data_IF_399697246873
#
_entry.id   IF_399697246873
#
_cell.length_a   1.000
_cell.length_b   1.000
_cell.length_c   1.000
_cell.angle_alpha   90.00
_cell.angle_beta   90.00
_cell.angle_gamma   90.00
#
_symmetry.space_group_name_H-M   'P 1'
#
loop_
_entity.id
_entity.type
_entity.pdbx_description
1 polymer ?
#
# COMPACT_ATOMS: atom_id res chain seq x y z
N UNK A 1 13.93 0.32 -22.20
CA UNK A 1 13.16 1.63 -22.69
C UNK A 1 11.50 1.73 -22.33
N UNK A 2 10.88 2.54 -21.51
CA UNK A 2 9.51 2.76 -21.37
C UNK A 2 8.77 3.26 -22.83
N UNK A 3 7.96 2.05 -22.59
CA UNK A 3 6.74 2.63 -23.70
C UNK A 3 6.14 3.46 -23.89
N UNK A 4 5.01 3.79 -24.77
CA UNK A 4 4.72 5.36 -24.76
C UNK A 4 3.70 5.49 -23.50
N UNK A 5 2.53 4.05 -23.33
CA UNK A 5 1.70 4.18 -22.29
C UNK A 5 2.18 4.51 -20.78
N UNK A 6 3.78 3.85 -20.61
CA UNK A 6 4.50 4.39 -18.74
C UNK A 6 5.29 5.29 -19.28
N UNK A 7 5.07 5.86 -20.04
CA UNK A 7 5.75 7.45 -20.46
C UNK A 7 4.73 8.25 -19.95
N UNK A 8 3.41 8.66 -20.35
CA UNK A 8 2.33 9.21 -20.66
C UNK A 8 1.93 8.86 -19.04
N UNK A 9 1.81 7.81 -18.34
CA UNK A 9 1.52 7.40 -16.66
C UNK A 9 2.75 8.00 -16.15
N UNK A 10 3.85 8.16 -16.15
CA UNK A 10 4.73 8.75 -15.66
C UNK A 10 4.91 10.13 -15.92
N UNK A 11 4.20 10.68 -16.93
CA UNK A 11 4.39 12.43 -16.57
C UNK A 11 3.00 12.84 -16.35
N UNK A 12 1.64 12.18 -16.45
CA UNK A 12 0.97 12.27 -15.55
C UNK A 12 1.26 12.33 -13.84
N UNK A 13 2.16 11.66 -13.27
CA UNK A 13 2.53 11.52 -11.78
C UNK A 13 3.42 12.43 -11.44
N UNK A 14 4.07 12.94 -12.62
CA UNK A 14 4.83 14.28 -12.51
C UNK A 14 4.45 15.06 -12.23
N UNK A 15 3.34 15.61 -13.43
CA UNK A 15 2.34 17.06 -13.38
C UNK A 15 1.48 16.91 -11.95
N UNK A 16 1.12 15.73 -11.91
CA UNK A 16 0.02 15.42 -10.42
C UNK A 16 0.78 16.30 -9.37
N UNK A 17 1.83 15.76 -8.76
CA UNK A 17 2.85 15.61 -7.73
C UNK A 17 2.81 17.47 -8.31
N UNK A 18 3.54 18.01 -9.26
CA UNK A 18 4.47 18.98 -9.36
C UNK A 18 3.00 20.50 -8.89
N UNK A 19 1.82 20.14 -8.92
CA UNK A 19 0.20 20.67 -9.10
C UNK A 19 0.02 20.76 -7.85
N UNK A 20 0.59 19.78 -6.13
CA UNK A 20 0.04 19.14 -5.40
C UNK A 20 -0.85 18.02 -5.25
N UNK A 21 -1.17 17.34 -6.23
CA UNK A 21 -2.05 16.96 -6.53
C UNK A 21 -1.71 15.57 -6.42
N UNK A 22 -2.87 15.20 -5.15
CA UNK A 22 -2.47 14.05 -4.55
C UNK A 22 -2.54 12.68 -5.92
N UNK A 23 -1.96 11.72 -5.89
CA UNK A 23 -2.27 10.87 -6.93
C UNK A 23 -2.73 9.65 -5.80
N UNK A 24 -4.23 8.59 -6.04
CA UNK A 24 -4.24 7.21 -5.68
C UNK A 24 -4.56 6.51 -7.14
N UNK A 25 -3.75 5.60 -7.76
CA UNK A 25 -3.38 4.89 -8.66
C UNK A 25 -3.47 3.57 -8.09
N UNK A 26 -4.02 2.24 -8.83
CA UNK A 26 -3.14 0.96 -9.06
C UNK A 26 -2.18 0.75 -10.52
N UNK A 27 -1.43 -0.30 -10.55
CA UNK A 27 -0.54 -0.60 -11.71
C UNK A 27 -0.79 -1.51 -11.34
N UNK A 28 -1.90 -2.08 -12.07
CA UNK A 28 -2.45 -4.22 -12.40
C UNK A 28 -1.42 -4.43 -13.91
N UNK A 29 -1.07 -5.78 -13.39
CA UNK A 29 -0.69 -6.59 -14.66
C UNK A 29 0.26 -7.66 -14.26
N UNK A 30 0.21 -8.06 -15.27
CA UNK A 30 0.84 -9.91 -15.44
C UNK A 30 1.98 -9.43 -14.51
N UNK A 31 2.40 -10.89 -14.52
CA UNK A 31 4.19 -10.73 -14.10
C UNK A 31 5.08 -10.92 -15.28
N UNK A 32 6.27 -10.02 -15.47
CA UNK A 32 7.06 -9.65 -16.22
C UNK A 32 6.71 -9.24 -17.04
N UNK A 33 5.41 -7.69 -16.87
CA UNK A 33 4.74 -7.00 -17.67
C UNK A 33 5.33 -5.42 -17.63
N UNK A 34 6.97 -5.65 -16.59
CA UNK A 34 7.36 -4.36 -16.49
C UNK A 34 7.05 -3.67 -15.59
N UNK A 35 6.08 -3.82 -14.84
CA UNK A 35 5.50 -3.28 -13.30
C UNK A 35 6.85 -2.74 -12.74
N UNK A 36 8.00 -3.40 -11.67
CA UNK A 36 8.86 -3.12 -11.31
C UNK A 36 9.71 -2.18 -12.00
N UNK A 37 9.73 -2.05 -13.65
CA UNK A 37 10.37 -1.40 -14.18
C UNK A 37 9.84 0.38 -13.93
N UNK A 38 8.07 0.17 -14.07
CA UNK A 38 7.60 1.68 -14.13
C UNK A 38 7.94 2.41 -12.53
N UNK A 39 7.64 1.63 -11.67
CA UNK A 39 7.83 2.11 -10.47
C UNK A 39 9.26 2.81 -10.22
N UNK A 40 10.49 1.76 -10.42
CA UNK A 40 11.08 2.36 -10.51
C UNK A 40 12.24 3.87 -11.54
N UNK A 41 11.17 3.56 -12.72
CA UNK A 41 11.17 4.98 -13.07
C UNK A 41 10.60 6.32 -12.55
N UNK A 42 9.12 5.82 -11.74
CA UNK A 42 8.51 6.85 -11.10
C UNK A 42 9.39 7.57 -9.95
N UNK A 43 10.01 6.21 -9.09
CA UNK A 43 10.77 6.71 -8.10
C UNK A 43 11.98 7.63 -8.34
N UNK A 44 12.96 7.73 -9.56
CA UNK A 44 13.95 8.28 -10.15
C UNK A 44 13.53 9.49 -10.73
N UNK A 45 12.54 9.09 -11.17
CA UNK A 45 11.91 10.75 -11.63
C UNK A 45 11.81 11.59 -10.62
N UNK A 46 11.15 11.16 -10.11
CA UNK A 46 10.61 11.71 -8.49
C UNK A 46 11.24 12.45 -7.99
N UNK A 47 12.52 11.53 -7.01
CA UNK A 47 13.61 11.71 -7.12
C UNK A 47 13.90 12.47 -6.87
N UNK A 48 14.55 12.49 -8.57
CA UNK A 48 15.05 13.91 -8.90
C UNK A 48 15.04 15.34 -9.56
N UNK A 49 13.71 15.39 -9.63
CA UNK A 49 13.05 16.37 -9.48
C UNK A 49 12.64 16.91 -8.08
N UNK A 50 12.74 16.24 -7.22
CA UNK A 50 13.01 17.12 -5.80
C UNK A 50 14.00 17.55 -5.73
N UNK A 51 14.77 16.70 -5.74
CA UNK A 51 16.34 16.91 -5.73
C UNK A 51 16.84 15.91 -4.37
N UNK A 52 16.02 15.37 -3.55
CA UNK A 52 15.64 14.51 -2.51
C UNK A 52 14.90 12.98 -2.23
N UNK A 53 15.13 12.38 -1.95
CA UNK A 53 14.04 11.17 -1.59
C UNK A 53 12.68 11.50 -1.18
N UNK A 54 12.11 11.06 -2.21
CA UNK A 54 10.34 11.80 -1.55
C UNK A 54 9.52 10.49 -1.80
N UNK A 55 9.96 9.27 -2.72
CA UNK A 55 9.30 8.15 -2.79
C UNK A 55 9.27 7.09 -2.12
N UNK A 56 8.60 6.58 -1.57
CA UNK A 56 9.09 5.18 -0.25
C UNK A 56 8.57 4.28 -0.84
N UNK A 57 9.37 3.43 -1.20
CA UNK A 57 8.94 2.22 -2.01
C UNK A 57 8.68 1.02 -0.68
N UNK A 58 7.77 0.08 -0.68
CA UNK A 58 7.39 -0.69 -0.06
C UNK A 58 6.66 -2.13 -0.58
N UNK A 59 6.87 -3.15 -0.01
CA UNK A 59 5.96 -4.21 -0.69
C UNK A 59 5.68 -5.15 0.86
N UNK A 60 4.54 -5.71 0.38
CA UNK A 60 3.89 -7.12 1.19
C UNK A 60 4.90 -7.71 1.69
N UNK A 61 5.64 -8.48 1.11
CA UNK A 61 6.33 -9.57 1.69
C UNK A 61 8.01 -8.86 1.92
N UNK A 62 8.56 -9.81 2.73
CA UNK A 62 10.39 -9.08 2.48
C UNK A 62 11.09 -9.13 1.73
N UNK A 63 10.51 -10.32 0.28
CA UNK A 63 11.35 -10.54 -0.54
C UNK A 63 10.77 -9.44 -1.38
N UNK A 64 9.47 -8.98 -1.99
CA UNK A 64 8.87 -7.70 -2.78
C UNK A 64 10.02 -6.60 -2.16
N UNK A 65 9.49 -6.28 -1.00
CA UNK A 65 10.57 -5.39 -0.47
C UNK A 65 11.89 -5.28 -0.90
N UNK A 66 12.56 -5.62 -0.68
CA UNK A 66 14.03 -6.06 -1.19
C UNK A 66 14.37 -6.43 -2.96
N UNK A 67 13.33 -7.13 -3.65
CA UNK A 67 13.34 -6.75 -4.68
C UNK A 67 13.15 -5.38 -5.22
N UNK A 68 12.33 -4.02 -5.20
CA UNK A 68 11.91 -2.69 -5.43
C UNK A 68 13.02 -2.27 -4.64
N UNK A 69 14.04 -2.53 -3.75
CA UNK A 69 14.66 -1.49 -2.52
C UNK A 69 13.98 -1.34 -2.03
N UNK A 70 13.00 -1.19 -1.45
CA UNK A 70 12.29 -0.92 -0.42
C UNK A 70 12.18 -1.81 0.93
N UNK A 71 11.19 -1.34 2.49
CA UNK A 71 11.45 -2.33 3.05
C UNK A 71 9.52 -2.50 2.96
N UNK A 72 9.63 -3.74 3.87
CA UNK A 72 8.41 -4.19 4.22
C UNK A 72 7.20 -3.04 4.59
N UNK A 73 6.16 -3.29 4.28
CA UNK A 73 4.70 -2.30 4.85
C UNK A 73 4.70 -2.08 5.91
N UNK A 74 4.60 -3.52 6.53
CA UNK A 74 4.39 -3.84 8.01
C UNK A 74 5.58 -3.12 8.93
N UNK A 75 6.53 -3.10 8.32
CA UNK A 75 7.94 -2.63 9.27
C UNK A 75 8.05 -0.65 8.55
N UNK A 76 7.29 -0.84 7.09
CA UNK A 76 7.16 1.32 7.57
C UNK A 76 6.11 1.77 7.75
N UNK A 77 5.05 1.22 8.38
CA UNK A 77 3.84 1.69 8.78
C UNK A 77 3.59 1.18 10.26
N UNK A 78 4.23 0.32 10.51
CA UNK A 78 4.27 -0.56 12.08
C UNK A 78 2.70 -1.08 12.65
N UNK A 79 2.78 -1.42 10.94
CA UNK A 79 1.32 -3.15 11.19
C UNK A 79 1.71 -4.12 12.24
N UNK A 80 1.14 -4.59 13.17
CA UNK A 80 1.46 -5.90 13.67
C UNK A 80 0.82 -6.98 12.72
N UNK A 81 1.48 -8.11 12.96
CA UNK A 81 1.08 -9.41 12.32
C UNK A 81 -0.57 -10.07 11.73
N UNK A 82 -1.27 -9.52 12.74
CA UNK A 82 -3.03 -9.85 13.11
C UNK A 82 -3.57 -8.43 13.24
N UNK A 83 -4.72 -8.34 12.82
CA UNK A 83 -5.48 -7.72 12.59
C UNK A 83 -5.48 -6.82 14.00
N UNK A 84 -5.18 -5.56 14.38
CA UNK A 84 -5.49 -5.28 15.77
C UNK A 84 -6.89 -5.48 16.24
N UNK A 85 -7.99 -5.79 17.62
CA UNK A 85 -8.73 -5.15 17.76
C UNK A 85 -9.35 -3.71 17.20
N UNK A 86 -8.69 -2.64 17.85
CA UNK A 86 -9.06 -1.36 17.54
C UNK A 86 -7.29 -0.83 16.86
N UNK A 87 -7.92 -0.76 15.22
CA UNK A 87 -6.85 0.27 14.54
C UNK A 87 -6.39 1.54 15.44
N UNK A 88 -6.71 2.51 15.91
CA UNK A 88 -6.53 3.39 16.42
C UNK A 88 -5.74 3.29 17.12
N UNK A 89 -5.25 1.94 18.14
CA UNK A 89 -4.36 1.72 18.59
C UNK A 89 -2.97 1.86 18.35
N UNK A 90 -3.09 1.79 16.58
CA UNK A 90 -1.38 1.66 16.10
C UNK A 90 -0.60 3.03 16.20
N UNK A 91 0.24 3.42 16.41
CA UNK A 91 0.96 4.77 16.59
C UNK A 91 1.62 5.34 14.99
N UNK A 92 1.71 6.48 15.00
CA UNK A 92 2.34 7.16 13.73
C UNK A 92 3.73 6.73 13.50
N UNK A 93 4.11 7.29 12.73
CA UNK A 93 5.75 6.86 11.97
C UNK A 93 5.97 7.90 12.00
N UNK A 94 6.62 8.61 12.92
CA UNK A 94 7.25 10.21 12.80
C UNK A 94 8.26 9.72 12.08
N UNK A 95 8.90 8.88 11.61
CA UNK A 95 10.31 8.36 10.58
C UNK A 95 9.62 8.28 9.14
N UNK A 96 8.49 8.02 8.94
CA UNK A 96 7.78 8.65 7.42
C UNK A 96 8.10 9.67 7.05
N UNK A 97 9.01 10.37 6.47
CA UNK A 97 9.84 11.44 6.56
C UNK A 97 8.37 12.40 5.81
N UNK A 98 8.69 13.62 6.85
CA UNK A 98 8.17 15.22 6.15
C UNK A 98 8.32 15.13 4.90
N UNK A 99 9.53 14.65 4.00
CA UNK A 99 9.56 14.84 2.79
C UNK A 99 9.06 13.78 2.12
N UNK A 100 8.40 12.55 2.14
CA UNK A 100 7.25 11.61 1.60
C UNK A 100 6.13 12.06 0.75
N UNK A 101 6.60 12.50 -0.23
CA UNK A 101 5.30 12.79 -0.92
C UNK A 101 4.29 11.32 -1.52
N UNK A 102 5.11 10.32 -2.15
CA UNK A 102 4.70 8.99 -2.52
C UNK A 102 4.80 7.73 -2.02
N UNK A 103 4.06 6.91 -1.26
CA UNK A 103 4.14 5.50 -1.01
C UNK A 103 3.73 4.54 -2.44
N UNK A 104 4.61 3.84 -2.41
CA UNK A 104 4.66 2.47 -3.60
C UNK A 104 4.35 1.00 -3.02
N UNK A 105 3.33 0.19 -2.85
CA UNK A 105 2.56 -0.35 -2.62
C UNK A 105 2.86 -1.89 -3.39
N UNK A 106 3.97 -2.66 -3.23
CA UNK A 106 3.88 -3.68 -4.34
C UNK A 106 3.25 -5.09 -3.54
N UNK A 107 3.13 -5.99 -4.39
CA UNK A 107 1.89 -7.41 -4.23
C UNK A 107 0.90 -6.88 -3.30
N UNK A 108 0.36 -5.76 -3.63
CA UNK A 108 -0.47 -5.01 -2.82
C UNK A 108 -1.74 -6.45 -2.85
N UNK A 109 -1.94 -7.68 -3.56
CA UNK A 109 -2.75 -8.85 -3.66
C UNK A 109 -2.44 -9.93 -2.37
N UNK A 110 -1.30 -9.64 -2.05
CA UNK A 110 -1.05 -10.42 -1.07
C UNK A 110 -1.54 -9.64 0.66
N UNK A 111 -1.69 -8.39 0.55
CA UNK A 111 -2.48 -7.78 1.77
C UNK A 111 -4.01 -7.46 1.88
N UNK A 112 -4.41 -8.01 3.19
CA UNK A 112 -5.81 -7.71 3.47
C UNK A 112 -6.54 -6.26 3.40
N UNK A 113 -7.47 -6.08 3.27
CA UNK A 113 -8.25 -4.85 3.15
C UNK A 113 -7.71 -4.26 4.35
N UNK A 114 -7.59 -4.82 5.74
CA UNK A 114 -7.58 -4.05 7.12
C UNK A 114 -6.08 -3.21 7.32
N UNK A 115 -4.92 -3.60 6.44
CA UNK A 115 -3.71 -3.27 6.19
C UNK A 115 -3.87 -2.09 5.59
N UNK A 116 -4.60 -1.77 4.63
CA UNK A 116 -4.94 -0.40 4.10
C UNK A 116 -5.56 0.75 4.88
N UNK A 117 -6.68 0.43 5.34
CA UNK A 117 -7.27 0.79 6.38
C UNK A 117 -6.36 1.49 7.42
N UNK A 118 -5.57 0.83 8.41
CA UNK A 118 -4.52 1.11 9.12
C UNK A 118 -3.46 2.00 8.34
N UNK A 119 -3.49 1.68 7.32
CA UNK A 119 -2.07 2.56 6.20
C UNK A 119 -2.56 3.77 6.57
N UNK A 120 -3.84 4.32 6.26
CA UNK A 120 -4.63 5.18 6.07
C UNK A 120 -5.16 6.24 7.00
N UNK A 121 -5.17 4.86 8.62
CA UNK A 121 -4.99 5.46 9.63
C UNK A 121 -4.15 6.36 10.52
N UNK A 122 -2.81 5.23 10.39
CA UNK A 122 -1.45 5.71 10.54
C UNK A 122 -0.82 7.32 10.00
N UNK A 123 -1.19 7.04 8.83
CA UNK A 123 -0.75 8.37 7.51
C UNK A 123 -1.92 9.41 7.81
N UNK A 124 -2.61 9.20 8.37
CA UNK A 124 -3.65 10.94 8.77
C UNK A 124 -2.57 10.82 9.93
N UNK A 125 -2.75 10.53 10.73
CA UNK A 125 -2.14 10.92 12.14
C UNK A 125 -0.74 11.39 11.86
N UNK A 126 -0.06 10.75 11.37
CA UNK A 126 1.44 10.91 11.06
C UNK A 126 1.65 12.65 10.06
N UNK A 127 0.78 12.70 9.09
CA UNK A 127 0.59 14.29 8.32
C UNK A 127 -0.32 15.22 9.17
N UNK A 128 -0.97 14.82 10.31
CA UNK A 128 -1.92 15.24 11.05
C UNK A 128 -2.81 15.81 10.01
N UNK A 129 -3.59 15.42 9.11
CA UNK A 129 -4.23 15.74 8.22
C UNK A 129 -5.34 14.55 7.99
N UNK A 130 -6.34 14.70 8.98
CA UNK A 130 -7.51 13.43 9.35
C UNK A 130 -8.57 13.40 7.83
N UNK A 131 -8.89 14.82 7.33
CA UNK A 131 -9.66 14.62 6.44
C UNK A 131 -9.51 14.37 5.20
N UNK A 132 -8.34 13.91 4.55
CA UNK A 132 -7.63 13.50 3.28
C UNK A 132 -6.87 12.05 3.48
N UNK A 133 -7.56 11.12 2.37
CA UNK A 133 -7.05 9.64 2.33
C UNK A 133 -5.40 10.16 2.40
N UNK A 134 -4.89 9.18 3.06
CA UNK A 134 -3.99 8.83 3.58
C UNK A 134 -2.83 10.17 3.90
N UNK A 135 -3.35 11.04 4.64
CA UNK A 135 -2.89 11.93 5.15
C UNK A 135 -2.60 13.15 3.90
N UNK A 136 -3.06 12.63 2.56
CA UNK A 136 -2.48 13.67 1.76
C UNK A 136 -1.37 12.97 0.47
N UNK A 137 -0.77 12.06 1.24
CA UNK A 137 0.02 11.44 0.70
C UNK A 137 -0.08 10.63 -0.72
N UNK A 138 0.86 10.54 -1.78
CA UNK A 138 0.23 10.08 -3.15
C UNK A 138 0.55 8.16 -2.65
N UNK A 139 -0.49 7.67 -3.14
CA UNK A 139 -0.24 6.07 -3.18
C UNK A 139 -0.09 5.58 -4.30
N UNK A 140 0.45 4.65 -4.70
CA UNK A 140 0.52 3.78 -6.21
C UNK A 140 0.53 2.15 -5.44
N UNK A 141 -0.32 1.61 -5.84
CA UNK A 141 -0.81 0.06 -5.41
C UNK A 141 -0.62 -0.35 -6.75
N UNK A 142 0.91 -1.52 -6.56
CA UNK A 142 0.94 -2.74 -7.80
C UNK A 142 0.68 -4.21 -7.28
N UNK A 143 0.14 -4.81 -8.23
CA UNK A 143 0.05 -6.09 -7.94
C UNK A 143 -0.50 -6.86 -9.90
N UNK A 144 -0.77 -7.87 -9.24
CA UNK A 144 -1.16 -9.07 -10.50
C UNK A 144 -2.41 -9.81 -9.68
N UNK A 145 -4.10 -8.74 -10.21
CA UNK A 145 -5.18 -9.44 -9.93
C UNK A 145 -5.59 -10.73 -10.32
N UNK A 146 -4.89 -10.64 -11.73
CA UNK A 146 -5.04 -12.76 -11.88
C UNK A 146 -4.16 -13.67 -10.92
N UNK A 147 -3.51 -12.98 -9.77
CA UNK A 147 -2.92 -13.87 -9.03
C UNK A 147 -3.98 -14.20 -7.79
N UNK A 148 -4.81 -13.84 -7.48
CA UNK A 148 -6.00 -13.94 -6.74
C UNK A 148 -6.81 -14.92 -7.23
N UNK A 149 -6.25 -16.15 -7.36
CA UNK A 149 -6.78 -17.47 -7.19
C UNK A 149 -7.83 -17.29 -5.95
N UNK A 150 -8.95 -17.89 -6.41
CA UNK A 150 -9.88 -18.33 -4.92
C UNK A 150 -10.03 -19.17 -4.42
N UNK A 151 -8.50 -19.15 -3.71
CA UNK A 151 -8.24 -20.51 -2.64
C UNK A 151 -8.35 -20.31 -1.18
N UNK A 152 -8.15 -18.97 -1.11
CA UNK A 152 -7.85 -18.64 0.58
C UNK A 152 -9.17 -18.76 0.78
N UNK A 153 -9.91 -19.51 1.44
CA UNK A 153 -11.02 -19.99 2.14
C UNK A 153 -11.48 -18.55 3.07
N UNK A 154 -12.10 -17.90 2.45
CA UNK A 154 -13.58 -16.78 2.86
C UNK A 154 -13.50 -18.11 4.43
N UNK A 155 -13.10 -17.85 5.51
CA UNK A 155 -13.20 -18.55 6.97
C UNK A 155 -14.61 -17.74 6.79
N UNK A 156 -15.58 -18.13 6.56
CA UNK A 156 -16.96 -17.93 6.83
C UNK A 156 -16.77 -18.53 8.43
N UNK A 157 -16.41 -18.52 9.20
CA UNK A 157 -16.76 -18.61 10.55
C UNK A 157 -18.54 -18.54 10.73
N UNK A 158 -19.33 -19.67 10.20
CA UNK A 158 -20.25 -19.75 10.90
C UNK A 158 -19.77 -20.58 12.30
N UNK A 159 -19.88 -19.85 13.51
CA UNK A 159 -20.10 -20.02 14.56
C UNK A 159 -21.42 -20.68 14.52
N UNK A 160 -21.56 -22.33 14.86
CA UNK A 160 -22.99 -23.08 15.30
C UNK A 160 -23.20 -22.44 16.31
N UNK A 161 -24.57 -22.05 16.40
CA UNK A 161 -25.52 -21.26 17.59
C UNK A 161 -25.59 -22.57 18.35
N UNK A 162 -24.76 -22.80 19.32
CA UNK A 162 -25.08 -23.91 20.13
C UNK A 162 -26.48 -23.95 20.69
N UNK A 163 -27.72 -24.08 19.99
CA UNK A 163 -29.28 -24.28 20.97
C UNK A 163 -28.55 -25.61 21.94
N UNK A 164 -28.78 -25.12 23.62
CA UNK A 164 -28.30 -25.38 24.44
C UNK A 164 -29.45 -26.75 24.67
N UNK A 165 -29.51 -27.70 24.06
CA UNK A 165 -30.93 -28.76 24.29
C UNK A 165 -30.63 -29.20 26.04
N UNK A 166 -31.64 -28.18 26.52
CA UNK A 166 -31.74 -28.80 28.13
C UNK A 166 -32.95 -30.15 27.16
N UNK A 167 -32.30 -30.88 27.49
CA UNK A 167 -32.94 -32.23 28.49
C UNK A 167 -32.06 -33.35 29.35
N UNK A 168 -32.53 -33.52 30.65
CA UNK A 168 -33.11 -35.16 31.09
C UNK A 168 -32.43 -36.21 31.12
N UNK A 169 -31.22 -36.52 31.98
CA UNK A 169 -32.03 -37.61 33.48
C UNK A 169 -31.18 -37.31 34.63
#
# INVERSE_FOLDING_TARGET
MANNEQQDLLNKIIRDDSKNKQVLLMINGAARTGKTFLIKLIENSMNRSAGKRVVLMTGSTGKAAKAIGGRTLHCTIGLPNEKPEDLESLKSQAFIYATTRLIIIDEITLLASWHLDATDMVLKRTQKRTDALFGGLSIILVGDLRQLNLGTRANFSSKPTTTEDKNSN
#
